data_IF_647081679691
#
_entry.id   IF_647081679691
#
_cell.length_a   1.000
_cell.length_b   1.000
_cell.length_c   1.000
_cell.angle_alpha   90.00
_cell.angle_beta   90.00
_cell.angle_gamma   90.00
#
_symmetry.space_group_name_H-M   'P 1'
#
loop_
_entity.id
_entity.type
_entity.pdbx_description
1 polymer ?
#
# COMPACT_ATOMS: atom_id res chain seq x y z
N UNK A 1 3.62 -4.66 -0.35
CA UNK A 1 3.42 -5.86 0.40
C UNK A 1 4.62 -6.65 1.37
N UNK A 2 5.67 -6.43 0.76
CA UNK A 2 6.41 -7.18 1.84
C UNK A 2 6.32 -7.09 3.46
N UNK A 3 5.77 -5.80 3.56
CA UNK A 3 5.81 -5.07 5.80
C UNK A 3 4.81 -6.25 5.79
N UNK A 4 3.48 -6.63 5.16
CA UNK A 4 2.20 -7.38 5.46
C UNK A 4 2.54 -8.78 5.33
N UNK A 5 3.58 -9.43 4.07
CA UNK A 5 3.86 -10.60 3.85
C UNK A 5 4.75 -11.13 5.25
N UNK A 6 5.74 -10.16 5.77
CA UNK A 6 6.88 -10.07 7.13
C UNK A 6 5.82 -10.55 8.16
N UNK A 7 4.63 -9.34 8.85
CA UNK A 7 3.95 -9.58 9.49
C UNK A 7 3.29 -10.94 9.65
N UNK A 8 2.47 -11.45 8.67
CA UNK A 8 1.75 -12.55 8.39
C UNK A 8 2.65 -14.02 8.32
N UNK A 9 4.11 -14.20 8.30
CA UNK A 9 4.83 -14.84 8.26
C UNK A 9 5.17 -15.54 6.68
N UNK A 10 4.68 -14.88 5.73
CA UNK A 10 4.27 -15.54 4.65
C UNK A 10 5.14 -14.51 3.71
N UNK A 11 5.61 -15.70 2.65
CA UNK A 11 6.55 -15.18 1.63
C UNK A 11 5.91 -14.05 0.48
N UNK A 12 6.61 -13.01 0.44
CA UNK A 12 5.96 -11.86 -0.38
C UNK A 12 6.67 -12.15 -1.61
N UNK A 13 6.04 -12.26 -2.82
CA UNK A 13 6.68 -11.94 -4.44
C UNK A 13 6.48 -11.03 -4.96
N UNK A 14 6.98 -10.05 -5.60
CA UNK A 14 7.28 -9.03 -6.56
C UNK A 14 6.36 -9.72 -8.18
N UNK A 15 5.55 -9.52 -8.35
CA UNK A 15 5.13 -9.51 -10.05
C UNK A 15 6.50 -8.80 -11.02
N UNK A 16 6.24 -9.38 -12.07
CA UNK A 16 6.36 -8.36 -13.22
C UNK A 16 5.49 -7.85 -13.90
N UNK A 17 5.18 -7.33 -14.79
CA UNK A 17 4.23 -6.62 -15.59
C UNK A 17 3.78 -7.76 -16.36
N UNK A 18 4.39 -8.89 -16.78
CA UNK A 18 3.29 -9.74 -17.76
C UNK A 18 3.06 -10.85 -16.76
N UNK A 19 4.06 -11.13 -15.63
CA UNK A 19 3.07 -12.02 -14.70
C UNK A 19 2.04 -12.00 -14.42
N UNK A 20 1.90 -10.22 -13.87
CA UNK A 20 0.83 -9.53 -13.34
C UNK A 20 -0.68 -9.76 -13.90
N UNK A 21 -0.51 -9.34 -15.35
CA UNK A 21 -1.14 -9.62 -16.59
C UNK A 21 -2.00 -10.50 -16.78
N UNK A 22 -0.95 -11.55 -16.72
CA UNK A 22 -1.37 -13.47 -16.78
C UNK A 22 -1.96 -13.78 -15.46
N UNK A 23 -1.96 -13.18 -14.24
CA UNK A 23 -2.35 -13.57 -13.00
C UNK A 23 -3.62 -12.90 -12.68
N UNK A 24 -3.65 -11.70 -12.92
CA UNK A 24 -4.71 -10.98 -12.57
C UNK A 24 -5.67 -10.43 -13.79
N UNK A 25 -5.30 -10.83 -15.04
CA UNK A 25 -6.29 -10.39 -16.58
C UNK A 25 -6.43 -9.06 -16.48
N UNK A 26 -8.18 -8.55 -16.95
CA UNK A 26 -8.53 -7.58 -16.73
C UNK A 26 -8.22 -6.78 -15.70
N UNK A 27 -8.11 -6.89 -14.66
CA UNK A 27 -7.82 -6.91 -13.16
C UNK A 27 -5.90 -5.44 -13.41
N UNK A 28 -5.31 -6.49 -13.95
CA UNK A 28 -3.63 -5.97 -13.71
C UNK A 28 -3.83 -4.40 -14.14
N UNK A 29 -4.57 -3.66 -14.81
CA UNK A 29 -4.86 -2.55 -15.42
C UNK A 29 -4.90 -1.53 -14.25
N UNK A 30 -6.05 -1.72 -13.76
CA UNK A 30 -6.23 -1.09 -12.66
C UNK A 30 -5.11 -1.19 -11.21
N UNK A 31 -5.15 -2.42 -10.99
CA UNK A 31 -3.94 -2.61 -9.84
C UNK A 31 -2.23 -2.00 -9.63
N UNK A 32 -2.12 -2.17 -11.64
CA UNK A 32 -0.57 -1.70 -11.56
C UNK A 32 -1.24 -0.21 -11.70
N UNK A 33 -2.01 0.68 -11.93
CA UNK A 33 -2.28 2.39 -11.66
C UNK A 33 -1.14 2.86 -10.55
N UNK A 34 -0.71 3.30 -10.30
CA UNK A 34 0.30 4.00 -9.72
C UNK A 34 0.01 6.06 -10.23
N UNK A 35 -1.11 5.93 -9.93
CA UNK A 35 -1.30 8.14 -10.01
C UNK A 35 -0.74 8.74 -9.06
N UNK A 36 -0.94 9.72 -9.43
CA UNK A 36 0.31 10.94 -8.18
C UNK A 36 -0.70 11.07 -7.52
N UNK A 37 -0.16 11.22 -6.14
CA UNK A 37 -0.97 11.38 -4.81
C UNK A 37 0.06 12.04 -3.98
N UNK A 38 -0.41 13.29 -3.38
CA UNK A 38 0.34 14.19 -2.40
C UNK A 38 -0.19 14.44 -1.48
N UNK A 39 0.21 14.20 -0.15
CA UNK A 39 -0.03 14.44 1.41
C UNK A 39 0.11 15.84 1.58
N UNK A 40 1.20 16.45 1.27
CA UNK A 40 1.38 18.14 1.02
C UNK A 40 0.47 18.82 0.84
N UNK A 41 -0.07 18.43 -0.69
CA UNK A 41 -1.04 19.00 -1.59
C UNK A 41 -2.52 19.40 -0.76
N UNK A 42 -2.83 17.72 -0.02
CA UNK A 42 -4.01 17.52 0.41
C UNK A 42 -4.26 18.10 1.94
N UNK A 43 -3.15 18.34 2.27
CA UNK A 43 -2.91 19.48 3.78
C UNK A 43 -3.15 20.84 3.77
N UNK A 44 -2.28 21.34 2.35
CA UNK A 44 -2.13 22.74 1.90
C UNK A 44 -3.85 23.27 1.74
N UNK A 45 -4.60 22.55 0.69
CA UNK A 45 -5.33 22.73 0.17
C UNK A 45 -6.93 22.91 0.76
N UNK A 46 -6.67 21.50 1.90
CA UNK A 46 -7.95 21.37 2.89
C UNK A 46 -8.02 21.64 4.13
N UNK A 47 -6.36 22.05 4.60
CA UNK A 47 -6.76 22.22 5.82
C UNK A 47 -6.55 20.97 6.74
N UNK A 48 -6.61 19.87 6.02
CA UNK A 48 -6.69 18.66 6.74
C UNK A 48 -5.40 18.41 7.36
N UNK A 49 -5.67 17.77 8.97
CA UNK A 49 -4.65 17.07 9.84
C UNK A 49 -4.66 15.52 9.71
N UNK A 50 -3.67 14.65 9.55
CA UNK A 50 -3.33 12.93 10.02
C UNK A 50 -3.55 13.13 11.37
N UNK A 51 -4.93 12.11 11.83
CA UNK A 51 -4.95 11.99 13.41
C UNK A 51 -4.27 10.44 13.60
N UNK A 52 -3.97 9.94 12.51
CA UNK A 52 -3.96 8.25 12.03
C UNK A 52 -1.81 8.54 11.52
N UNK A 53 -1.37 7.42 12.01
CA UNK A 53 0.28 6.91 11.52
C UNK A 53 0.41 6.41 10.38
N UNK A 54 1.16 6.48 9.61
CA UNK A 54 1.76 6.25 7.95
C UNK A 54 0.91 4.55 7.94
N UNK A 55 0.50 4.36 6.84
CA UNK A 55 0.52 2.86 6.35
C UNK A 55 1.61 1.41 7.02
N UNK A 56 2.51 2.40 6.74
CA UNK A 56 3.44 1.08 6.71
C UNK A 56 4.17 0.99 8.45
N UNK A 57 3.85 1.95 9.39
CA UNK A 57 4.21 2.17 10.41
C UNK A 57 2.99 1.33 11.32
N UNK A 58 1.44 1.22 10.70
CA UNK A 58 0.18 1.14 11.21
C UNK A 58 0.64 -0.59 11.21
N UNK A 59 0.89 -1.43 9.87
CA UNK A 59 1.05 -2.59 9.63
C UNK A 59 2.20 -3.14 10.62
N UNK A 60 3.36 -2.54 10.65
CA UNK A 60 4.26 -3.33 11.66
C UNK A 60 3.89 -2.91 12.59
N UNK A 61 2.85 -2.91 13.18
CA UNK A 61 2.16 -3.40 15.33
C UNK A 61 1.82 -4.12 14.82
N UNK A 62 1.89 -5.31 15.39
CA UNK A 62 1.15 -6.64 15.10
C UNK A 62 -0.40 -6.89 15.70
N UNK A 63 0.09 -5.92 17.01
CA UNK A 63 -0.67 -6.51 18.12
C UNK A 63 -1.73 -5.08 18.39
N UNK A 64 -1.62 -4.01 17.74
CA UNK A 64 -2.05 -2.74 18.37
C UNK A 64 -1.70 -2.01 19.70
N UNK A 65 -1.47 -3.47 20.25
CA UNK A 65 -1.22 -3.16 21.70
C UNK A 65 -0.43 -1.59 22.19
N UNK A 66 -0.57 -0.56 22.41
CA UNK A 66 -0.36 0.53 23.18
C UNK A 66 -0.76 0.14 24.72
#
# INVERSE_FOLDING_TARGET
MRTVGRQLGRPAKSLSREEADAYLGPLAMWIADNGPASNEWTKKTLGWTRDLVGIVFDIECPDYSR
#
